data_IF_352747491931
#
_entry.id   IF_352747491931
#
_cell.length_a   1.000
_cell.length_b   1.000
_cell.length_c   1.000
_cell.angle_alpha   90.00
_cell.angle_beta   90.00
_cell.angle_gamma   90.00
#
_symmetry.space_group_name_H-M   'P 1'
#
loop_
_entity.id
_entity.type
_entity.pdbx_description
1 polymer ?
#
# COMPACT_ATOMS: atom_id res chain seq x y z
N UNK A 1 -6.42 -9.76 2.72
CA UNK A 1 -6.19 -10.99 2.83
C UNK A 1 -6.24 -11.19 4.57
N UNK A 2 -6.79 -11.78 5.33
CA UNK A 2 -7.08 -11.79 6.80
C UNK A 2 -6.10 -11.12 7.13
N UNK A 3 -4.48 -11.77 6.65
CA UNK A 3 -3.80 -10.60 7.17
C UNK A 3 -3.40 -9.41 7.56
N UNK A 4 -4.12 -8.91 6.04
CA UNK A 4 -4.32 -7.19 6.71
C UNK A 4 -5.02 -6.06 7.53
N UNK A 5 -5.75 -7.36 7.96
CA UNK A 5 -6.70 -6.96 9.19
C UNK A 5 -6.03 -7.22 10.22
N UNK A 6 -5.02 -7.99 10.03
CA UNK A 6 -4.39 -8.63 11.52
C UNK A 6 -4.87 -10.08 12.46
N UNK A 7 -5.76 -10.64 11.77
CA UNK A 7 -6.35 -11.76 12.15
C UNK A 7 -5.27 -13.08 11.40
N UNK A 8 -5.29 -13.64 12.02
CA UNK A 8 -4.54 -15.37 11.80
C UNK A 8 -5.09 -16.06 11.39
N UNK A 9 -4.63 -16.65 10.44
CA UNK A 9 -5.10 -17.42 9.33
C UNK A 9 -5.45 -18.60 10.15
N UNK A 10 -4.92 -19.04 10.90
CA UNK A 10 -4.67 -20.64 11.70
C UNK A 10 -6.33 -20.43 12.86
N UNK A 11 -6.46 -19.56 13.38
CA UNK A 11 -7.31 -19.62 14.34
C UNK A 11 -8.52 -18.36 14.54
N UNK A 12 -8.77 -17.85 12.65
CA UNK A 12 -10.14 -17.31 12.18
C UNK A 12 -11.29 -17.99 12.47
N UNK A 13 -11.46 -19.24 12.67
CA UNK A 13 -13.11 -19.84 12.75
C UNK A 13 -13.30 -20.12 13.94
N UNK A 14 -11.94 -20.11 14.84
CA UNK A 14 -12.12 -20.35 16.53
C UNK A 14 -12.70 -18.94 16.96
N UNK A 15 -12.12 -18.11 16.24
CA UNK A 15 -12.41 -16.82 16.85
C UNK A 15 -13.53 -16.19 16.17
N UNK A 16 -14.29 -16.58 15.40
CA UNK A 16 -15.55 -16.33 14.56
C UNK A 16 -16.88 -17.19 15.99
N UNK A 17 -16.72 -17.75 16.82
CA UNK A 17 -17.61 -18.38 17.10
C UNK A 17 -18.34 -17.79 18.33
N UNK A 18 -17.47 -16.19 18.30
CA UNK A 18 -18.10 -15.42 19.37
C UNK A 18 -18.15 -14.01 18.34
N UNK A 19 -19.46 -14.06 18.01
CA UNK A 19 -20.32 -13.14 16.75
C UNK A 19 -19.68 -11.64 17.13
N UNK A 20 -19.77 -10.84 18.65
CA UNK A 20 -19.24 -10.06 18.39
C UNK A 20 -18.07 -9.24 18.81
N UNK A 21 -17.17 -10.48 19.47
CA UNK A 21 -15.66 -10.39 19.37
C UNK A 21 -14.95 -10.70 18.01
N UNK A 22 -15.85 -11.21 16.98
CA UNK A 22 -15.29 -11.15 15.84
C UNK A 22 -15.79 -9.98 14.80
N UNK A 23 -16.96 -9.48 15.00
CA UNK A 23 -17.27 -8.41 14.50
C UNK A 23 -16.52 -7.34 14.79
N UNK A 24 -16.08 -7.43 15.90
CA UNK A 24 -15.20 -6.23 16.59
C UNK A 24 -13.83 -6.12 16.32
N UNK A 25 -13.03 -7.26 15.91
CA UNK A 25 -11.87 -7.75 15.47
C UNK A 25 -11.81 -7.42 13.95
N UNK A 26 -12.71 -7.65 12.96
CA UNK A 26 -12.66 -7.18 11.84
C UNK A 26 -13.54 -5.81 11.40
N UNK A 27 -13.99 -4.61 12.40
CA UNK A 27 -13.52 -3.51 11.96
C UNK A 27 -12.55 -2.75 12.23
N UNK A 28 -12.00 -3.65 13.80
CA UNK A 28 -10.82 -2.53 13.82
C UNK A 28 -9.84 -3.16 13.00
N UNK A 29 -9.34 -4.49 12.60
CA UNK A 29 -8.50 -4.77 11.37
C UNK A 29 -9.03 -3.62 9.71
N UNK A 30 -10.01 -3.68 9.38
CA UNK A 30 -10.61 -2.83 8.54
C UNK A 30 -9.73 -1.83 8.31
N UNK A 31 -9.99 -0.80 9.94
CA UNK A 31 -9.78 0.55 10.07
C UNK A 31 -8.01 0.70 9.87
N UNK A 32 -7.55 -0.17 10.59
CA UNK A 32 -5.96 -0.26 10.30
C UNK A 32 -5.53 -0.84 8.88
N UNK A 33 -6.28 -1.40 8.07
CA UNK A 33 -6.03 -2.00 6.52
C UNK A 33 -6.28 -0.53 5.98
N UNK A 34 -7.37 0.29 6.10
CA UNK A 34 -7.45 1.79 5.38
C UNK A 34 -6.50 2.80 5.69
N UNK A 35 -6.05 3.18 7.16
CA UNK A 35 -5.52 3.81 7.23
C UNK A 35 -4.36 3.25 6.86
N UNK A 36 -3.41 2.18 6.76
CA UNK A 36 -2.01 1.81 6.33
C UNK A 36 -1.59 2.04 4.59
N UNK A 37 -3.55 1.95 4.33
CA UNK A 37 -3.20 2.20 2.06
C UNK A 37 -3.46 4.08 2.14
N UNK A 38 -3.97 3.95 3.12
CA UNK A 38 -3.95 5.64 2.58
C UNK A 38 -2.81 6.60 2.90
N UNK A 39 -1.71 5.61 3.61
CA UNK A 39 -0.63 6.02 4.44
C UNK A 39 0.50 6.14 2.83
N UNK A 40 0.46 5.06 2.71
CA UNK A 40 1.10 3.98 1.79
C UNK A 40 0.92 4.96 0.33
N UNK A 41 -0.60 5.57 0.15
CA UNK A 41 -0.79 6.42 -1.02
C UNK A 41 0.31 7.60 -1.05
N UNK A 42 -0.21 8.49 0.23
CA UNK A 42 0.54 9.57 0.39
C UNK A 42 2.25 9.04 0.18
N UNK A 43 2.73 8.08 0.90
CA UNK A 43 4.52 8.22 0.61
C UNK A 43 4.37 8.04 -0.60
N UNK A 44 3.59 7.10 -1.56
CA UNK A 44 4.09 7.14 -3.23
C UNK A 44 4.26 8.64 -3.74
N UNK A 45 3.11 9.08 -3.48
CA UNK A 45 2.67 10.64 -3.76
C UNK A 45 3.87 11.50 -3.84
N UNK A 46 4.39 11.51 -2.55
CA UNK A 46 5.43 12.35 -2.20
C UNK A 46 6.37 11.63 -2.85
N UNK A 47 6.76 10.06 -2.48
CA UNK A 47 8.00 10.26 -3.68
C UNK A 47 7.90 10.45 -4.78
N UNK A 48 6.72 10.52 -5.22
CA UNK A 48 6.64 10.57 -7.08
C UNK A 48 7.27 12.16 -7.27
N UNK A 49 6.70 13.49 -6.15
CA UNK A 49 6.83 14.30 -6.02
C UNK A 49 8.49 14.41 -5.78
N UNK A 50 9.07 14.03 -5.31
CA UNK A 50 10.71 14.36 -4.65
C UNK A 50 11.02 14.00 -6.11
N UNK A 51 11.01 12.96 -6.89
CA UNK A 51 11.47 12.30 -8.06
C UNK A 51 11.12 13.42 -9.03
N UNK A 52 10.17 14.14 -9.14
CA UNK A 52 9.67 15.59 -10.20
C UNK A 52 10.95 16.66 -9.54
N UNK A 53 10.72 17.27 -8.73
CA UNK A 53 11.68 18.37 -7.92
C UNK A 53 13.07 17.86 -8.19
N UNK A 54 13.44 16.51 -7.90
CA UNK A 54 15.25 16.14 -8.41
C UNK A 54 14.94 15.28 -9.26
N UNK A 55 15.22 15.82 -10.58
CA UNK A 55 15.35 14.74 -12.01
C UNK A 55 17.05 13.98 -11.44
N UNK A 56 16.63 12.62 -11.44
CA UNK A 56 17.64 12.13 -11.85
C UNK A 56 18.15 12.22 -13.16
N UNK A 57 20.13 12.07 -13.65
CA UNK A 57 20.86 12.52 -14.32
C UNK A 57 19.52 12.29 -15.48
N UNK A 58 19.45 13.41 -16.84
CA UNK A 58 18.78 12.28 -17.73
C UNK A 58 19.31 10.99 -18.35
N UNK A 59 17.91 10.54 -18.98
CA UNK A 59 18.39 9.42 -19.15
C UNK A 59 19.54 9.65 -20.89
N UNK A 60 20.64 8.93 -20.24
CA UNK A 60 21.57 8.82 -21.19
C UNK A 60 21.26 7.95 -22.26
N UNK A 61 20.52 6.94 -22.72
CA UNK A 61 20.29 6.36 -23.68
C UNK A 61 19.66 7.44 -24.95
N UNK A 62 20.52 7.14 -25.89
CA UNK A 62 20.02 8.07 -27.33
C UNK A 62 19.11 7.47 -28.09
N UNK A 63 17.95 8.55 -28.26
CA UNK A 63 16.87 7.73 -29.11
C UNK A 63 17.01 7.33 -30.50
N UNK A 64 17.04 6.06 -31.01
CA UNK A 64 17.68 5.41 -32.15
C UNK A 64 16.95 6.23 -33.57
N UNK A 65 15.90 6.73 -33.03
CA UNK A 65 15.24 7.28 -34.39
C UNK A 65 14.89 9.19 -34.51
N UNK A 66 15.60 9.32 -33.18
CA UNK A 66 15.96 11.01 -32.91
C UNK A 66 17.25 11.73 -33.91
N UNK A 67 16.97 12.09 -35.02
CA UNK A 67 17.96 12.66 -35.64
C UNK A 67 18.21 13.80 -34.92
N UNK A 68 19.63 14.18 -34.13
CA UNK A 68 19.42 15.49 -33.07
C UNK A 68 20.33 16.37 -34.32
N UNK A 69 19.58 17.34 -34.55
CA UNK A 69 20.69 18.26 -35.62
C UNK A 69 20.66 19.23 -34.36
#
# INVERSE_FOLDING_TARGET
SLKAFNIDHATWEQSALDRERWQSAVHKGANTCETNRIAAAEDRRQARKNRANNPVEGATIPCPHCHCL
#
